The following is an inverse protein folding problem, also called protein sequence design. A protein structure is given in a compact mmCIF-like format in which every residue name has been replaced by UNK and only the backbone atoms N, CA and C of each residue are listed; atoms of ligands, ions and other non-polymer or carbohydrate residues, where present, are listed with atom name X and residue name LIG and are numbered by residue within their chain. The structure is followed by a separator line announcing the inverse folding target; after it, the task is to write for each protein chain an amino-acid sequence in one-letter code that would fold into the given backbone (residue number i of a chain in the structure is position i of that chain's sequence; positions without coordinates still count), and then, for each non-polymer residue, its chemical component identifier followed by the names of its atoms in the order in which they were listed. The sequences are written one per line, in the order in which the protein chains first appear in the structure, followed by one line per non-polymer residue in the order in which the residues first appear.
data_IF_737179541726
#
_entry.id   IF_737179541726
#
_cell.length_a   1.000
_cell.length_b   1.000
_cell.length_c   1.000
_cell.angle_alpha   90.00
_cell.angle_beta   90.00
_cell.angle_gamma   90.00
#
_symmetry.space_group_name_H-M   'P 1'
#
loop_
_entity.id
_entity.type
_entity.pdbx_description
1 polymer ?
#
# COMPACT_ATOMS: atom_id res chain seq x y z
N UNK A 1 -4.22 2.27 12.63
CA UNK A 1 -5.18 1.65 12.31
C UNK A 1 -6.18 1.63 13.34
N UNK A 2 -7.21 2.24 13.18
CA UNK A 2 -7.84 2.04 14.10
C UNK A 2 -9.23 1.20 13.67
N UNK A 3 -10.60 0.61 14.89
CA UNK A 3 -10.99 -0.06 14.15
C UNK A 3 -12.18 0.90 13.12
N UNK A 4 -12.28 2.16 13.27
CA UNK A 4 -13.09 3.33 12.77
C UNK A 4 -12.92 2.92 11.38
N UNK A 5 -11.57 3.08 10.70
CA UNK A 5 -10.63 2.68 9.43
C UNK A 5 -11.13 1.83 8.74
N UNK A 6 -11.20 0.61 9.54
CA UNK A 6 -11.38 -0.92 9.08
C UNK A 6 -13.10 -0.90 8.85
N UNK A 7 -14.38 -0.48 9.64
CA UNK A 7 -15.16 -0.50 9.68
C UNK A 7 -15.87 0.62 8.12
N UNK A 8 -15.09 1.22 8.32
CA UNK A 8 -15.13 2.49 6.77
C UNK A 8 -14.98 2.18 5.55
N UNK A 9 -13.52 1.40 5.29
CA UNK A 9 -12.84 0.85 4.41
C UNK A 9 -14.24 -0.71 4.04
N UNK A 10 -14.28 -1.19 5.14
CA UNK A 10 -15.76 -2.20 4.06
C UNK A 10 -16.81 -1.76 4.25
N UNK A 11 -17.52 -0.38 4.34
CA UNK A 11 -18.46 -0.16 4.15
C UNK A 11 -18.40 0.46 2.65
N UNK A 12 -17.01 1.04 2.39
CA UNK A 12 -16.81 1.63 1.63
C UNK A 12 -16.46 0.64 0.11
N UNK A 13 -15.67 -0.65 0.51
CA UNK A 13 -15.38 -1.31 -0.64
C UNK A 13 -16.35 -2.44 -0.84
N UNK A 14 -17.48 -2.83 -0.02
CA UNK A 14 -18.38 -3.59 0.33
C UNK A 14 -17.91 -5.29 0.86
N UNK A 15 -16.55 -4.98 1.30
CA UNK A 15 -15.73 -6.44 1.63
C UNK A 15 -15.95 -6.60 3.85
N UNK A 16 -17.05 -7.22 3.88
CA UNK A 16 -17.44 -7.55 5.07
C UNK A 16 -17.30 -8.96 5.62
N UNK A 17 -15.89 -9.33 5.15
CA UNK A 17 -15.31 -10.63 5.57
C UNK A 17 -15.37 -10.88 7.19
N UNK A 18 -15.77 -11.93 7.58
CA UNK A 18 -16.07 -11.99 9.20
C UNK A 18 -14.48 -11.60 9.88
N UNK A 19 -13.53 -12.09 9.27
CA UNK A 19 -12.49 -11.64 9.57
C UNK A 19 -12.14 -10.26 10.60
N UNK A 20 -12.33 -9.13 9.35
CA UNK A 20 -12.87 -7.39 9.42
C UNK A 20 -13.46 -6.99 10.38
N UNK A 21 -14.64 -7.99 10.98
CA UNK A 21 -16.09 -7.61 11.45
C UNK A 21 -16.64 -8.33 12.60
N UNK A 22 -16.11 -9.69 12.31
CA UNK A 22 -16.77 -10.09 13.49
C UNK A 22 -16.12 -10.68 14.91
N UNK A 23 -15.63 -9.52 15.54
CA UNK A 23 -14.56 -10.33 17.05
C UNK A 23 -14.80 -11.83 17.42
N UNK A 24 -15.85 -12.14 17.57
CA UNK A 24 -16.08 -13.61 17.99
C UNK A 24 -15.76 -14.58 17.07
N UNK A 25 -16.02 -14.37 15.58
CA UNK A 25 -15.54 -15.64 14.55
C UNK A 25 -14.20 -15.15 14.06
N UNK A 26 -13.73 -13.76 13.76
CA UNK A 26 -11.72 -13.54 14.02
C UNK A 26 -11.22 -14.34 15.22
N UNK A 27 -11.55 -14.56 16.27
CA UNK A 27 -11.06 -15.11 17.31
C UNK A 27 -10.72 -16.26 16.96
N UNK A 28 -11.44 -16.71 16.34
CA UNK A 28 -11.87 -18.59 16.30
C UNK A 28 -10.44 -18.65 14.63
N UNK A 29 -10.35 -17.87 14.16
CA UNK A 29 -8.99 -18.08 13.14
C UNK A 29 -8.03 -18.13 13.72
N UNK A 30 -7.45 -19.41 13.51
CA UNK A 30 -6.08 -19.78 13.92
C UNK A 30 -5.04 -19.08 13.40
N UNK A 31 -4.88 -17.87 12.13
CA UNK A 31 -4.06 -17.48 12.01
C UNK A 31 -4.35 -15.67 12.59
N UNK A 32 -5.31 -15.24 13.03
CA UNK A 32 -5.53 -13.84 13.20
C UNK A 32 -6.00 -13.67 15.13
N UNK A 33 -6.67 -14.56 15.50
CA UNK A 33 -6.99 -14.35 16.94
C UNK A 33 -7.57 -13.27 16.96
N UNK A 34 -8.50 -12.41 16.49
CA UNK A 34 -9.24 -11.25 16.63
C UNK A 34 -9.22 -10.64 15.44
N UNK A 35 -10.07 -9.31 15.19
CA UNK A 35 -10.44 -8.82 14.06
C UNK A 35 -8.98 -8.14 13.65
N UNK A 36 -9.08 -7.91 12.55
CA UNK A 36 -7.64 -7.78 11.36
C UNK A 36 -7.80 -6.48 10.51
N UNK A 37 -7.60 -5.89 9.86
CA UNK A 37 -7.34 -4.92 8.66
C UNK A 37 -7.37 -5.69 7.53
N UNK A 38 -8.25 -5.04 6.65
CA UNK A 38 -8.01 -5.49 5.33
C UNK A 38 -6.56 -5.73 4.12
N UNK A 39 -6.32 -6.79 3.67
CA UNK A 39 -5.04 -6.12 3.14
C UNK A 39 -5.21 -5.74 1.85
N UNK A 40 -6.27 -5.27 1.46
CA UNK A 40 -5.83 -4.27 0.29
C UNK A 40 -6.46 -2.89 0.99
N UNK A 41 -6.75 -2.71 2.07
CA UNK A 41 -6.74 -1.52 3.09
C UNK A 41 -5.21 -1.19 3.24
N UNK A 42 -5.13 -2.17 3.95
CA UNK A 42 -3.13 -1.59 4.31
C UNK A 42 -2.35 -1.44 2.97
N UNK A 43 -2.74 -2.04 2.06
CA UNK A 43 -2.10 -1.08 0.54
C UNK A 43 -2.43 -0.02 0.31
N UNK A 44 -4.09 0.90 0.64
CA UNK A 44 -4.17 1.87 0.10
C UNK A 44 -3.60 2.95 1.16
N UNK A 45 -3.72 2.46 2.80
CA UNK A 45 -3.06 3.12 3.53
C UNK A 45 -2.10 3.69 3.51
N UNK A 46 -1.13 2.73 2.97
CA UNK A 46 0.32 2.68 2.16
C UNK A 46 0.46 3.61 1.57
N UNK A 47 0.11 3.54 0.41
CA UNK A 47 0.33 4.45 -0.67
C UNK A 47 -0.01 5.72 0.14
N UNK A 48 -0.75 6.14 0.55
CA UNK A 48 -0.98 7.68 1.15
C UNK A 48 0.15 8.12 2.00
N UNK A 49 1.32 7.04 2.26
CA UNK A 49 1.86 7.58 3.20
C UNK A 49 3.21 8.22 2.60
N UNK A 50 3.20 7.82 1.07
CA UNK A 50 4.80 8.07 0.38
C UNK A 50 4.16 8.69 -0.80
N UNK A 51 3.01 8.68 -0.94
CA UNK A 51 2.30 9.48 -2.52
C UNK A 51 2.57 10.91 -2.24
N UNK A 52 3.18 11.43 -3.12
CA UNK A 52 3.34 13.44 -3.01
C UNK A 52 2.39 13.68 -3.78
N UNK A 53 1.33 14.84 -3.13
CA UNK A 53 -0.30 15.22 -3.76
C UNK A 53 0.75 15.97 -4.83
N UNK A 54 1.55 16.82 -5.31
CA UNK A 54 1.77 17.52 -5.88
C UNK A 54 2.20 16.93 -7.25
N UNK A 55 2.15 17.84 -8.58
CA UNK A 55 2.28 17.24 -10.04
C UNK A 55 3.95 17.41 -10.32
N UNK A 56 4.24 16.15 -9.97
CA UNK A 56 5.74 15.57 -10.24
C UNK A 56 5.95 14.61 -11.38
N UNK A 57 7.20 14.51 -11.13
CA UNK A 57 7.91 13.43 -11.97
C UNK A 57 7.33 11.85 -12.06
N UNK A 58 6.42 11.64 -11.51
CA UNK A 58 5.63 10.43 -11.21
C UNK A 58 4.32 10.48 -12.07
N UNK A 59 4.40 9.69 -13.17
CA UNK A 59 2.81 9.96 -14.15
C UNK A 59 1.45 8.84 -13.65
N UNK A 60 2.29 7.71 -13.33
CA UNK A 60 1.21 6.75 -13.01
C UNK A 60 1.74 5.75 -11.99
N UNK A 61 1.47 5.31 -11.43
CA UNK A 61 1.13 3.96 -10.58
C UNK A 61 0.53 2.93 -11.12
N UNK A 62 1.11 1.85 -12.28
CA UNK A 62 0.47 1.11 -13.00
C UNK A 62 0.26 -0.33 -12.18
N UNK A 63 0.93 -0.69 -11.16
CA UNK A 63 0.65 -2.10 -10.69
C UNK A 63 1.25 -2.38 -9.47
N UNK A 64 1.64 -3.65 -9.07
CA UNK A 64 2.07 -4.45 -7.57
C UNK A 64 2.05 -5.72 -8.29
N UNK A 65 3.57 -6.13 -8.21
CA UNK A 65 3.97 -7.10 -8.22
C UNK A 65 4.29 -7.61 -6.89
N UNK A 66 4.51 -9.23 -6.75
CA UNK A 66 5.09 -9.91 -5.53
C UNK A 66 4.89 -9.14 -4.33
N UNK A 67 2.88 -9.52 -4.16
CA UNK A 67 2.81 -9.20 -2.98
C UNK A 67 2.11 -10.29 -2.06
N UNK A 68 2.72 -10.06 -0.76
CA UNK A 68 2.42 -10.97 0.02
C UNK A 68 2.34 -10.28 1.37
N UNK A 69 1.04 -10.66 1.78
CA UNK A 69 0.71 -10.04 3.22
C UNK A 69 1.40 -11.42 4.54
N UNK A 70 2.20 -10.47 5.12
CA UNK A 70 3.47 -11.10 6.20
C UNK A 70 2.72 -12.04 7.00
N UNK A 71 2.28 -9.99 8.02
CA UNK A 71 2.11 -10.35 9.36
C UNK A 71 0.23 -9.71 9.15
N UNK A 72 -0.51 -9.89 10.29
CA UNK A 72 -1.66 -8.97 10.21
C UNK A 72 -1.48 -8.09 11.25
N UNK A 73 -1.96 -6.78 10.68
CA UNK A 73 -2.23 -5.53 11.15
C UNK A 73 -3.90 -5.37 12.13
N UNK A 74 -3.76 -5.26 13.34
CA UNK A 74 -4.82 -5.72 14.25
C UNK A 74 -5.41 -3.97 14.67
N UNK A 75 -6.77 -3.83 15.05
CA UNK A 75 -7.02 -2.73 15.35
C UNK A 75 -6.14 -1.90 16.43
N UNK A 76 -5.58 -1.42 16.92
CA UNK A 76 -4.76 0.00 17.08
C UNK A 76 -3.36 -0.46 17.06
N UNK A 77 -2.83 -0.61 16.42
CA UNK A 77 -1.44 -1.04 15.28
C UNK A 77 -1.06 0.76 14.45
N UNK A 78 0.11 0.28 14.42
CA UNK A 78 0.48 1.93 13.17
C UNK A 78 0.92 1.37 12.57
N UNK A 79 1.40 2.06 11.36
CA UNK A 79 1.85 1.13 10.25
C UNK A 79 2.91 2.95 9.57
N UNK A 80 3.93 2.17 9.13
CA UNK A 80 4.91 2.85 8.45
C UNK A 80 5.62 2.02 6.96
N UNK A 81 5.95 2.95 5.73
CA UNK A 81 6.43 2.31 4.87
C UNK A 81 7.65 2.73 5.01
N UNK A 82 8.91 1.62 4.35
CA UNK A 82 9.75 1.78 3.80
C UNK A 82 9.78 1.38 2.35
N UNK A 83 10.06 2.97 1.78
CA UNK A 83 10.39 2.28 -0.08
C UNK A 83 11.82 2.74 -0.38
N UNK A 84 12.31 1.77 -1.50
CA UNK A 84 13.78 2.27 -2.03
C UNK A 84 13.25 1.70 -4.17
N UNK A 85 14.36 2.88 -4.35
CA UNK A 85 14.29 2.06 -5.84
C UNK A 85 14.75 1.16 -6.02
N UNK A 86 14.08 0.24 -6.59
CA UNK A 86 14.76 -1.69 -6.97
C UNK A 86 15.30 -1.40 -8.75
N UNK A 87 14.71 -1.18 -9.26
CA UNK A 87 14.99 -1.07 -10.94
C UNK A 87 14.63 -0.13 -11.69
N UNK A 88 15.19 0.51 -12.37
CA UNK A 88 14.78 1.63 -13.75
C UNK A 88 15.02 1.36 -14.97
N UNK A 89 13.97 1.31 -15.92
CA UNK A 89 14.41 1.05 -17.26
C UNK A 89 13.34 2.23 -17.99
N UNK A 90 14.63 2.74 -19.39
CA UNK A 90 14.50 3.18 -19.73
C UNK A 90 13.01 2.76 -20.93
N UNK A 91 12.30 4.06 -21.54
CA UNK A 91 11.66 3.83 -22.68
C UNK A 91 11.50 4.73 -23.46
N UNK A 92 12.62 4.46 -24.21
CA UNK A 92 13.59 5.69 -24.76
C UNK A 92 12.60 6.72 -25.80
N UNK A 93 11.69 5.19 -26.46
CA UNK A 93 10.95 5.80 -27.62
C UNK A 93 9.77 6.66 -27.13
N UNK A 94 8.98 6.54 -26.16
CA UNK A 94 7.81 7.11 -25.11
C UNK A 94 7.71 8.24 -24.60
N UNK A 95 9.34 8.68 -24.31
CA UNK A 95 9.82 9.72 -23.47
C UNK A 95 9.46 9.50 -22.02
N UNK A 96 9.24 8.44 -21.13
CA UNK A 96 9.01 8.00 -20.37
C UNK A 96 9.76 6.88 -19.83
N UNK A 97 10.19 6.93 -18.64
CA UNK A 97 10.52 5.34 -18.13
C UNK A 97 10.17 4.84 -17.03
N UNK A 98 10.48 3.39 -16.54
CA UNK A 98 9.76 2.65 -15.43
C UNK A 98 10.58 2.59 -14.55
N UNK A 99 9.92 2.73 -13.33
CA UNK A 99 10.25 3.07 -11.98
C UNK A 99 10.04 1.93 -11.29
N UNK A 100 10.51 0.69 -10.73
CA UNK A 100 10.18 -0.47 -9.49
C UNK A 100 10.70 0.37 -8.49
N UNK A 101 9.69 0.01 -7.23
CA UNK A 101 10.23 0.51 -6.03
C UNK A 101 9.86 -0.98 -5.15
N UNK A 102 11.08 -0.97 -4.39
CA UNK A 102 10.40 -2.42 -3.53
C UNK A 102 10.13 -1.79 -1.90
N UNK A 103 8.84 -2.41 -1.55
CA UNK A 103 8.65 -1.63 -0.53
C UNK A 103 7.88 -2.05 0.48
N UNK A 104 8.10 -2.04 1.91
CA UNK A 104 7.38 -2.96 3.19
C UNK A 104 6.76 -2.03 3.76
N UNK A 105 5.94 -2.42 4.17
CA UNK A 105 4.94 -1.72 5.45
C UNK A 105 5.17 -2.66 6.72
N UNK A 106 5.74 -1.78 7.75
CA UNK A 106 6.45 -2.24 8.92
C UNK A 106 5.44 -2.03 9.86
N UNK A 107 5.17 -2.51 11.25
CA UNK A 107 4.33 -2.06 12.56
C UNK A 107 5.02 -1.09 13.89
N UNK A 108 4.41 -1.23 14.66
CA UNK A 108 4.94 -0.23 15.55
C UNK A 108 6.24 -1.03 16.24
N UNK A 109 6.28 -2.60 16.03
CA UNK A 109 7.22 -3.51 16.61
C UNK A 109 8.50 -3.65 15.76
N UNK A 110 8.36 -2.99 14.51
CA UNK A 110 9.02 -3.02 13.20
C UNK A 110 9.38 -4.11 12.35
N UNK A 111 8.08 -5.24 13.09
CA UNK A 111 7.76 -6.17 11.96
C UNK A 111 7.46 -5.62 10.49
N UNK A 112 8.15 -6.60 9.64
CA UNK A 112 7.26 -6.80 7.97
C UNK A 112 5.91 -6.60 8.72
N UNK A 113 5.05 -6.23 7.69
CA UNK A 113 3.46 -6.78 7.98
C UNK A 113 3.22 -7.22 6.54
N UNK A 114 3.43 -6.40 5.53
CA UNK A 114 3.57 -6.21 3.94
C UNK A 114 4.42 -6.61 2.97
N UNK A 115 5.18 -7.14 2.10
CA UNK A 115 6.06 -6.91 1.19
C UNK A 115 5.20 -7.06 -0.35
N UNK A 116 6.06 -5.74 -1.01
CA UNK A 116 5.80 -5.73 -2.83
C UNK A 116 6.60 -4.92 -3.55
N UNK A 117 6.46 -4.71 -5.10
CA UNK A 117 6.64 -4.46 -5.35
C UNK A 117 6.05 -3.32 -5.98
N UNK A 118 6.12 -1.71 -5.91
CA UNK A 118 5.57 -0.93 -6.87
C UNK A 118 5.86 -0.40 -8.12
N UNK A 119 4.90 -0.53 -8.75
CA UNK A 119 5.43 -0.24 -10.27
C UNK A 119 5.18 1.22 -11.05
N UNK A 120 5.72 2.06 -11.13
CA UNK A 120 5.60 3.33 -11.59
C UNK A 120 5.66 3.78 -12.84
N UNK A 121 5.61 4.64 -13.60
CA UNK A 121 5.56 5.44 -15.06
C UNK A 121 6.05 6.87 -14.40
N UNK A 122 7.16 7.27 -14.85
CA UNK A 122 7.93 8.49 -14.41
C UNK A 122 8.72 9.38 -15.72
N UNK A 123 8.13 10.55 -15.56
CA UNK A 123 9.02 11.28 -17.01
C UNK A 123 10.29 11.25 -16.86
N UNK A 124 11.25 11.11 -18.13
CA UNK A 124 12.50 11.19 -18.29
C UNK A 124 13.05 12.53 -17.85
N UNK A 125 12.48 13.92 -18.05
CA UNK A 125 12.51 15.41 -17.79
C UNK A 125 11.21 15.70 -16.79
N UNK A 126 11.98 16.42 -15.93
CA UNK A 126 11.57 17.33 -15.03
C UNK A 126 10.49 18.19 -16.11
N UNK A 127 9.21 17.79 -15.88
CA UNK A 127 8.19 18.58 -15.70
C UNK A 127 7.95 19.93 -15.35
N UNK A 128 8.13 21.10 -16.23
CA UNK A 128 7.47 22.00 -16.16
C UNK A 128 7.04 22.41 -15.36
N UNK A 129 6.54 23.39 -14.05
CA UNK A 129 5.86 24.01 -13.80
C UNK A 129 4.46 25.14 -13.74
N UNK A 130 4.80 25.01 -15.11
CA UNK A 130 3.67 25.63 -15.77
C UNK A 130 2.96 24.61 -17.21
N UNK A 131 2.18 23.86 -16.41
CA UNK A 131 1.14 23.73 -17.68
C UNK A 131 -0.26 24.52 -17.84
N UNK A 132 0.42 25.50 -18.73
CA UNK A 132 -0.69 26.83 -19.12
C UNK A 132 -1.86 25.86 -19.72
#
# INVERSE_FOLDING_TARGET
MTLADIESFAALSGDHFYAHMDEVAARRNPLFGGRVAHGYFLIAAAAGLFVEPEFGPVLANYGIDALRFVKPVKPGDRIRVRISCKEKSLRAAAGYGEVRWDAEIINQDGAVVASYDVLTIVSERAIPDEVA
#
